data_IF_215596433730
#
_entry.id   IF_215596433730
#
_cell.length_a   1.000
_cell.length_b   1.000
_cell.length_c   1.000
_cell.angle_alpha   90.00
_cell.angle_beta   90.00
_cell.angle_gamma   90.00
#
_symmetry.space_group_name_H-M   'P 1'
#
loop_
_entity.id
_entity.type
_entity.pdbx_description
1 polymer ?
#
# COMPACT_ATOMS: atom_id res chain seq x y z
N UNK A 1 14.47 -25.05 19.41
CA UNK A 1 13.44 -23.73 19.09
C UNK A 1 14.29 -22.82 18.40
N UNK A 2 13.82 -22.35 17.18
CA UNK A 2 14.09 -21.17 16.26
C UNK A 2 13.93 -20.10 17.25
N UNK A 3 14.72 -18.85 17.25
CA UNK A 3 14.33 -17.63 17.81
C UNK A 3 13.54 -17.24 16.68
N UNK A 4 12.03 -16.67 16.91
CA UNK A 4 11.40 -16.27 16.03
C UNK A 4 11.75 -15.06 15.86
N UNK A 5 12.44 -14.74 14.84
CA UNK A 5 12.73 -12.92 14.66
C UNK A 5 11.33 -12.20 14.58
N UNK A 6 10.73 -11.53 15.56
CA UNK A 6 9.50 -10.46 15.12
C UNK A 6 9.94 -9.38 14.94
N UNK A 7 11.18 -9.06 14.31
CA UNK A 7 11.34 -7.61 14.05
C UNK A 7 11.03 -7.49 12.36
N UNK A 8 9.83 -7.18 12.14
CA UNK A 8 10.01 -6.50 10.46
C UNK A 8 10.56 -6.24 9.85
N UNK A 9 11.38 -5.83 9.08
CA UNK A 9 12.77 -4.86 8.53
C UNK A 9 12.30 -4.12 7.16
N UNK A 10 11.78 -5.27 6.37
CA UNK A 10 11.57 -4.90 4.62
C UNK A 10 9.62 -4.66 4.77
N UNK A 11 9.80 -3.87 3.66
CA UNK A 11 8.39 -3.78 2.99
C UNK A 11 8.28 -4.11 1.38
N UNK A 12 7.96 -5.31 1.11
CA UNK A 12 7.33 -5.06 -0.16
C UNK A 12 6.25 -4.74 -1.49
N UNK A 13 6.46 -3.82 -2.04
CA UNK A 13 5.81 -2.86 -2.70
C UNK A 13 5.67 -3.74 -3.82
N UNK A 14 4.81 -4.09 -4.51
CA UNK A 14 4.43 -4.97 -5.72
C UNK A 14 4.00 -3.64 -6.41
N UNK A 15 4.81 -3.60 -7.68
CA UNK A 15 4.51 -2.54 -8.52
C UNK A 15 4.89 -3.16 -10.31
N UNK A 16 4.91 -4.11 -10.22
CA UNK A 16 4.58 -4.62 -11.81
C UNK A 16 3.78 -4.27 -12.41
N UNK A 17 2.48 -4.22 -12.10
CA UNK A 17 0.90 -4.30 -13.08
C UNK A 17 0.89 -3.32 -13.94
N UNK A 18 -0.15 -3.60 -15.07
CA UNK A 18 0.17 -2.21 -16.14
C UNK A 18 -0.79 -1.39 -16.19
N UNK A 19 -1.18 -1.62 -14.54
CA UNK A 19 -2.92 -0.17 -14.40
C UNK A 19 -3.81 0.09 -15.35
N UNK A 20 -4.42 -1.38 -16.17
CA UNK A 20 -5.40 -1.20 -17.12
C UNK A 20 -6.73 -0.41 -16.63
N UNK A 21 -7.26 -0.23 -15.42
CA UNK A 21 -7.98 0.51 -14.97
C UNK A 21 -7.89 1.79 -15.29
N UNK A 22 -6.50 2.47 -15.00
CA UNK A 22 -6.45 3.93 -14.93
C UNK A 22 -5.88 4.31 -16.69
N UNK A 23 -6.11 3.60 -17.29
CA UNK A 23 -6.05 4.05 -18.83
C UNK A 23 -7.13 4.93 -19.37
N UNK A 24 -6.62 5.89 -19.96
CA UNK A 24 -5.33 5.69 -20.87
C UNK A 24 -4.34 6.62 -19.99
N UNK A 25 -4.24 7.07 -19.05
CA UNK A 25 -3.32 7.94 -18.73
C UNK A 25 -2.36 6.88 -18.65
N UNK A 26 -2.42 5.81 -17.73
CA UNK A 26 -1.27 4.53 -17.44
C UNK A 26 -0.50 3.95 -18.52
N UNK A 27 -0.99 4.23 -19.94
CA UNK A 27 -0.25 3.95 -21.41
C UNK A 27 1.30 3.63 -21.09
N UNK A 28 1.76 5.06 -20.65
CA UNK A 28 3.49 4.73 -20.96
C UNK A 28 3.69 5.82 -19.41
N UNK A 29 3.33 5.54 -18.44
CA UNK A 29 3.48 6.47 -17.50
C UNK A 29 3.06 5.08 -16.28
N UNK A 30 3.94 4.37 -15.27
CA UNK A 30 2.89 3.68 -14.08
C UNK A 30 2.28 4.32 -13.81
N UNK A 31 1.17 3.56 -13.29
CA UNK A 31 -0.27 3.86 -12.09
C UNK A 31 0.62 4.35 -10.94
N UNK A 32 1.93 4.11 -10.39
CA UNK A 32 2.16 4.04 -9.16
C UNK A 32 2.80 5.70 -9.47
N UNK A 33 2.98 6.23 -10.32
CA UNK A 33 3.54 7.69 -11.15
C UNK A 33 2.22 8.68 -11.21
N UNK A 34 1.13 7.96 -11.13
CA UNK A 34 0.03 9.22 -11.45
C UNK A 34 0.58 10.35 -9.57
N UNK A 35 0.19 11.56 -10.02
CA UNK A 35 0.16 12.68 -9.03
C UNK A 35 -0.58 12.91 -8.64
N UNK A 36 -1.12 12.42 -7.09
CA UNK A 36 -1.91 13.04 -5.96
C UNK A 36 -1.30 14.30 -5.66
N UNK A 37 -2.04 15.85 -6.88
CA UNK A 37 -1.85 16.47 -6.84
C UNK A 37 -0.56 17.25 -7.36
N UNK A 38 0.74 17.07 -6.54
CA UNK A 38 1.90 17.24 -6.93
C UNK A 38 3.31 16.31 -6.34
N UNK A 39 2.53 14.74 -5.80
CA UNK A 39 3.80 13.64 -5.37
C UNK A 39 2.80 12.50 -6.53
N UNK A 40 3.59 11.81 -6.63
CA UNK A 40 3.09 10.64 -6.95
C UNK A 40 2.67 9.91 -5.93
N UNK A 41 1.79 8.19 -6.27
CA UNK A 41 1.51 7.64 -5.38
C UNK A 41 2.65 7.20 -4.69
N UNK A 42 3.82 6.67 -5.39
CA UNK A 42 4.51 5.81 -4.50
C UNK A 42 5.15 6.23 -3.39
N UNK A 43 5.39 7.98 -3.56
CA UNK A 43 5.88 8.51 -2.65
C UNK A 43 5.19 8.33 -1.37
N UNK A 44 4.00 8.32 -1.24
CA UNK A 44 3.35 8.86 0.08
C UNK A 44 3.13 7.41 0.69
N UNK A 45 3.22 5.90 -0.43
CA UNK A 45 3.13 4.95 0.15
C UNK A 45 4.85 4.79 0.76
N UNK A 46 5.96 5.17 0.07
CA UNK A 46 7.33 4.70 0.48
C UNK A 46 7.39 6.09 1.94
N UNK A 47 6.63 6.85 2.08
CA UNK A 47 6.93 7.58 3.30
C UNK A 47 6.10 7.04 4.33
N UNK A 48 5.07 6.52 4.03
CA UNK A 48 3.78 5.34 5.01
C UNK A 48 5.11 4.59 5.83
N UNK A 49 5.70 4.14 4.84
CA UNK A 49 6.76 3.07 5.55
C UNK A 49 7.85 3.34 6.40
N UNK A 50 8.37 4.84 6.11
CA UNK A 50 9.31 5.15 6.38
C UNK A 50 9.14 6.31 7.66
N UNK A 51 7.58 6.21 8.22
CA UNK A 51 7.05 6.92 9.51
C UNK A 51 6.98 5.78 10.32
N UNK A 52 6.56 4.23 9.91
CA UNK A 52 5.84 3.32 10.43
C UNK A 52 7.69 2.58 11.05
N UNK A 53 9.01 3.48 10.24
CA UNK A 53 10.47 2.51 10.81
C UNK A 53 11.02 1.68 9.82
N UNK A 54 10.31 1.56 8.80
CA UNK A 54 11.11 1.00 7.59
C UNK A 54 11.61 1.32 6.93
N UNK A 55 13.26 1.18 6.81
CA UNK A 55 14.01 1.33 5.77
C UNK A 55 14.19 1.16 4.73
N UNK A 56 13.83 -0.53 4.95
CA UNK A 56 14.28 -1.33 3.62
C UNK A 56 12.95 -1.46 2.74
N UNK A 57 12.82 -1.23 1.65
CA UNK A 57 11.65 -1.02 0.80
C UNK A 57 11.87 -2.37 -0.68
N UNK A 58 11.25 -3.39 -0.81
CA UNK A 58 11.53 -4.04 -1.58
C UNK A 58 10.53 -4.13 -3.18
N UNK A 59 10.72 -3.14 -4.13
CA UNK A 59 9.76 -2.97 -5.22
C UNK A 59 9.84 -4.14 -5.90
N UNK A 60 8.38 -5.06 -6.01
CA UNK A 60 8.73 -6.06 -7.54
C UNK A 60 7.85 -5.64 -8.26
N UNK A 61 9.05 -5.20 -9.26
CA UNK A 61 8.68 -4.17 -10.76
C UNK A 61 8.50 -5.46 -12.04
N UNK A 62 8.52 -4.36 -13.58
CA UNK A 62 8.04 -4.67 -14.28
C UNK A 62 9.55 -3.92 -15.25
N UNK A 63 9.47 -4.38 -16.03
CA UNK A 63 10.34 -3.66 -17.58
C UNK A 63 9.89 -1.87 -17.80
N UNK A 64 8.73 -2.10 -17.80
CA UNK A 64 8.08 -0.52 -17.79
C UNK A 64 8.45 0.46 -16.87
N UNK A 65 8.70 0.33 -16.09
CA UNK A 65 8.75 0.69 -14.35
C UNK A 65 9.95 1.54 -13.78
N UNK A 66 10.98 2.06 -14.80
CA UNK A 66 12.19 2.76 -14.67
C UNK A 66 11.92 3.95 -13.84
N UNK A 67 10.95 4.71 -14.05
CA UNK A 67 10.55 5.84 -13.56
C UNK A 67 10.18 5.86 -12.10
N UNK A 68 9.59 4.77 -11.51
CA UNK A 68 9.67 4.95 -9.73
C UNK A 68 11.03 4.48 -9.50
N UNK A 69 12.11 4.04 -9.80
CA UNK A 69 13.66 3.88 -8.63
C UNK A 69 14.12 5.41 -9.19
N UNK A 70 13.73 5.96 -10.69
CA UNK A 70 14.42 7.20 -10.70
C UNK A 70 13.73 8.72 -9.97
N UNK A 71 12.90 8.05 -9.89
CA UNK A 71 12.03 9.08 -8.27
C UNK A 71 12.61 9.72 -7.30
N UNK A 72 12.89 8.25 -6.46
CA UNK A 72 13.78 8.12 -6.01
C UNK A 72 15.06 8.13 -5.24
N UNK A 73 16.12 7.92 -6.81
CA UNK A 73 17.37 8.16 -6.94
C UNK A 73 18.19 9.94 -7.55
N UNK A 74 18.93 10.03 -7.12
CA UNK A 74 19.78 10.79 -7.52
C UNK A 74 19.17 11.50 -8.89
N UNK A 75 18.42 12.88 -8.90
CA UNK A 75 18.52 13.84 -10.56
C UNK A 75 19.34 14.22 -11.00
N UNK A 76 20.45 13.70 -11.58
CA UNK A 76 21.67 14.49 -11.71
C UNK A 76 21.61 15.41 -12.61
N UNK A 77 21.02 15.51 -13.15
CA UNK A 77 20.55 16.78 -14.36
C UNK A 77 19.71 17.72 -14.19
N UNK A 78 18.93 17.33 -13.26
CA UNK A 78 17.93 18.03 -12.53
C UNK A 78 18.43 18.71 -11.18
N UNK A 79 19.54 18.35 -10.57
CA UNK A 79 19.56 18.94 -9.27
C UNK A 79 20.81 20.05 -9.50
N UNK A 80 21.55 19.30 -10.64
CA UNK A 80 22.26 20.77 -11.68
C UNK A 80 22.01 21.66 -11.84
N UNK A 81 20.87 21.54 -12.50
CA UNK A 81 20.04 22.69 -13.12
C UNK A 81 19.09 23.22 -12.10
N UNK A 82 18.94 22.76 -11.05
CA UNK A 82 18.33 23.79 -9.93
C UNK A 82 19.45 24.03 -9.12
N UNK A 83 20.36 23.66 -9.01
CA UNK A 83 21.47 24.82 -8.27
C UNK A 83 22.18 26.01 -8.92
N UNK A 84 22.53 25.50 -10.35
CA UNK A 84 22.44 26.42 -11.01
C UNK A 84 21.42 27.93 -11.51
N UNK A 85 20.00 27.69 -11.14
CA UNK A 85 19.51 28.77 -11.34
C UNK A 85 19.18 28.90 -9.45
N UNK A 86 19.84 28.56 -8.97
CA UNK A 86 19.79 29.10 -7.27
C UNK A 86 18.23 28.55 -6.77
N UNK A 87 17.32 27.74 -7.41
CA UNK A 87 15.98 27.35 -6.83
C UNK A 87 16.77 25.81 -5.36
N UNK A 88 16.97 26.83 -4.39
CA UNK A 88 17.71 25.74 -3.32
C UNK A 88 16.31 25.34 -2.50
N UNK A 89 15.07 25.70 -2.09
CA UNK A 89 14.02 25.10 -1.99
C UNK A 89 13.55 24.09 -2.23
N UNK A 90 13.67 23.98 -3.95
CA UNK A 90 13.04 22.76 -4.68
C UNK A 90 14.30 21.89 -4.52
N UNK A 91 15.54 22.11 -4.65
CA UNK A 91 16.28 21.11 -4.86
C UNK A 91 16.31 20.44 -3.49
N UNK A 92 16.25 20.82 -2.04
CA UNK A 92 16.40 20.22 -0.97
C UNK A 92 14.72 19.73 -0.66
N UNK A 93 13.67 19.90 -1.46
CA UNK A 93 12.60 18.75 -1.53
C UNK A 93 13.09 17.89 -2.78
N UNK A 94 13.31 18.34 -3.86
CA UNK A 94 13.79 16.38 -4.87
C UNK A 94 15.04 15.79 -3.82
N UNK A 95 15.92 16.38 -3.28
CA UNK A 95 16.83 15.86 -2.42
C UNK A 95 16.47 14.53 -1.18
N UNK A 96 15.56 15.06 -1.14
CA UNK A 96 14.58 14.55 0.38
C UNK A 96 13.45 13.34 0.21
N UNK A 97 13.67 13.10 -1.23
CA UNK A 97 12.91 12.66 -1.94
C UNK A 97 13.06 10.87 -0.89
N UNK A 98 14.01 10.73 -1.29
CA UNK A 98 14.80 9.30 -0.64
C UNK A 98 15.58 9.61 -0.13
N UNK A 99 15.15 9.18 1.51
CA UNK A 99 16.12 10.01 2.77
C UNK A 99 17.47 8.92 2.63
N UNK A 100 18.41 9.82 2.79
CA UNK A 100 19.79 8.79 3.35
C UNK A 100 19.82 7.53 3.96
N UNK A 101 18.98 7.20 4.97
CA UNK A 101 18.53 5.63 5.88
C UNK A 101 17.90 4.86 4.94
N UNK A 102 17.72 5.33 4.11
CA UNK A 102 16.26 4.27 3.25
C UNK A 102 16.60 3.82 2.17
N UNK A 103 16.72 2.36 1.96
CA UNK A 103 17.45 1.50 0.79
C UNK A 103 15.86 1.28 0.04
N UNK A 104 16.08 1.76 -0.89
CA UNK A 104 15.37 0.83 -2.02
C UNK A 104 15.87 -0.19 -2.89
N UNK A 105 15.37 -1.45 -3.07
CA UNK A 105 16.00 -2.75 -3.87
C UNK A 105 15.02 -3.05 -4.47
N UNK A 106 14.89 -3.26 -5.90
CA UNK A 106 13.88 -3.77 -6.70
C UNK A 106 14.35 -5.10 -7.54
N UNK A 107 13.73 -6.12 -7.87
CA UNK A 107 13.59 -7.85 -7.74
C UNK A 107 12.19 -7.42 -9.08
N UNK A 108 12.56 -7.99 -10.18
CA UNK A 108 11.30 -7.89 -11.34
C UNK A 108 10.25 -9.55 -11.33
N UNK A 109 9.31 -9.41 -11.37
CA UNK A 109 8.05 -10.20 -11.03
C UNK A 109 7.91 -11.40 -12.83
N UNK A 110 8.70 -10.87 -14.14
CA UNK A 110 8.53 -11.48 -14.88
C UNK A 110 7.67 -11.57 -15.48
N UNK A 111 6.77 -12.88 -15.38
CA UNK A 111 5.58 -12.90 -15.79
C UNK A 111 4.08 -12.10 -14.87
N UNK A 112 3.42 -12.15 -14.88
CA UNK A 112 1.75 -11.23 -14.14
C UNK A 112 1.01 -12.46 -13.89
N UNK A 113 1.85 -12.86 -12.66
CA UNK A 113 0.77 -14.39 -12.23
C UNK A 113 0.20 -14.50 -11.02
N UNK A 114 -0.44 -13.15 -10.93
CA UNK A 114 -0.91 -12.59 -9.35
C UNK A 114 -0.08 -11.77 -8.70
N UNK A 115 -0.43 -11.05 -7.28
CA UNK A 115 -0.38 -10.79 -5.98
C UNK A 115 0.64 -11.78 -5.40
N UNK A 116 0.43 -12.76 -4.91
CA UNK A 116 1.48 -13.78 -4.10
C UNK A 116 2.38 -14.24 -4.96
N UNK A 117 2.60 -14.57 -5.82
CA UNK A 117 3.44 -14.53 -7.00
C UNK A 117 4.50 -13.78 -7.02
N UNK A 118 4.14 -11.82 -6.91
CA UNK A 118 4.64 -11.04 -6.69
C UNK A 118 5.13 -10.62 -5.46
N UNK A 119 5.15 -11.30 -3.97
CA UNK A 119 4.85 -11.30 -2.92
C UNK A 119 6.62 -12.19 -2.82
N UNK A 120 6.10 -13.59 -3.55
CA UNK A 120 7.07 -14.26 -3.28
C UNK A 120 8.70 -14.28 -4.43
N UNK A 121 8.24 -13.35 -5.42
CA UNK A 121 9.83 -12.67 -6.52
C UNK A 121 10.62 -12.17 -5.20
N UNK A 122 10.09 -11.41 -3.87
CA UNK A 122 10.70 -10.86 -3.47
C UNK A 122 11.50 -11.50 -2.13
N UNK A 123 11.04 -13.02 -1.90
CA UNK A 123 11.46 -13.87 -0.88
C UNK A 123 13.32 -14.41 -1.00
N UNK A 124 13.83 -14.07 -2.22
CA UNK A 124 15.33 -14.07 -2.12
C UNK A 124 16.16 -12.79 -1.32
N UNK A 125 15.51 -11.63 -1.43
CA UNK A 125 16.04 -10.44 -1.02
C UNK A 125 15.37 -10.17 0.68
N UNK A 126 14.08 -10.74 1.06
CA UNK A 126 13.70 -11.01 2.72
C UNK A 126 14.26 -12.08 3.39
N UNK A 127 14.58 -13.14 2.79
CA UNK A 127 14.71 -14.25 3.36
C UNK A 127 13.75 -15.44 4.55
N UNK A 128 14.17 -15.93 5.04
CA UNK A 128 12.87 -16.81 6.15
C UNK A 128 12.44 -15.55 7.42
N UNK A 129 12.37 -14.75 6.81
CA UNK A 129 12.27 -13.12 8.17
C UNK A 129 10.40 -13.05 8.10
N UNK A 130 9.96 -12.11 8.95
CA UNK A 130 8.58 -11.75 8.73
C UNK A 130 8.80 -10.38 7.79
N UNK A 131 7.73 -10.18 7.26
CA UNK A 131 7.50 -8.86 6.29
C UNK A 131 6.31 -8.17 5.91
N UNK A 132 6.55 -6.75 5.66
CA UNK A 132 5.37 -6.20 5.74
C UNK A 132 4.63 -6.09 4.03
N UNK A 133 3.92 -6.07 3.36
CA UNK A 133 3.23 -6.07 2.20
C UNK A 133 2.50 -5.10 1.64
N UNK A 134 2.87 -3.83 0.94
CA UNK A 134 2.07 -2.80 0.79
C UNK A 134 1.84 -2.40 -0.48
N UNK A 135 0.37 -2.66 -0.40
CA UNK A 135 -0.64 -2.11 -1.64
C UNK A 135 -0.36 -0.77 -2.30
N UNK A 136 0.69 -0.26 -3.38
CA UNK A 136 0.58 1.38 -3.66
C UNK A 136 -0.04 1.83 -4.49
N UNK A 137 -1.26 0.95 -4.55
CA UNK A 137 -2.68 2.19 -5.31
C UNK A 137 -3.60 2.30 -4.18
N UNK A 138 -3.50 1.98 -3.12
CA UNK A 138 -4.29 2.63 -1.45
C UNK A 138 -3.30 3.51 -1.17
N UNK A 139 -4.13 4.74 -0.37
CA UNK A 139 -3.27 5.57 0.19
C UNK A 139 -3.82 5.67 1.16
N UNK A 140 -2.53 5.54 2.61
CA UNK A 140 -3.55 5.96 4.16
C UNK A 140 -3.42 7.48 4.26
N UNK A 141 -4.51 8.15 4.29
CA UNK A 141 -4.98 9.15 4.74
C UNK A 141 -3.63 10.32 6.20
N UNK A 142 -2.52 10.73 5.43
CA UNK A 142 -1.75 11.04 6.57
C UNK A 142 -2.23 12.22 7.53
N UNK A 143 -3.45 12.75 7.08
CA UNK A 143 -4.30 14.21 7.57
C UNK A 143 -5.18 13.57 8.40
N UNK A 144 -5.50 12.00 8.57
CA UNK A 144 -6.41 11.35 9.12
C UNK A 144 -6.39 10.35 10.58
N UNK A 145 -5.23 10.29 10.40
CA UNK A 145 -4.48 9.16 11.05
C UNK A 145 -2.31 9.94 11.61
N UNK A 146 -2.00 9.25 12.28
CA UNK A 146 -0.59 9.72 12.50
C UNK A 146 0.15 8.03 12.31
N UNK A 147 0.33 8.11 10.90
CA UNK A 147 1.17 7.36 10.64
C UNK A 147 2.28 7.13 11.44
N UNK A 148 3.07 7.42 12.38
CA UNK A 148 4.51 7.22 12.91
C UNK A 148 3.72 6.49 14.23
N UNK A 149 2.57 5.90 14.49
CA UNK A 149 1.95 5.53 16.36
C UNK A 149 0.83 4.60 15.38
N UNK A 150 -0.27 4.81 14.24
CA UNK A 150 -1.31 4.25 14.23
C UNK A 150 -0.68 3.57 12.77
N UNK A 151 -2.08 1.96 12.20
CA UNK A 151 -1.80 1.66 11.05
C UNK A 151 -0.68 1.01 10.97
N UNK A 152 0.22 1.05 9.72
CA UNK A 152 0.87 0.16 9.46
C UNK A 152 2.14 -0.10 10.95
N UNK A 153 2.30 1.64 11.61
CA UNK A 153 2.87 1.43 12.83
C UNK A 153 2.23 0.48 14.06
N UNK A 154 1.32 0.52 14.28
CA UNK A 154 0.45 -0.28 15.33
C UNK A 154 0.45 -1.80 14.95
N UNK A 155 0.30 -2.46 13.90
CA UNK A 155 0.54 -3.12 13.27
C UNK A 155 1.57 -3.87 13.25
N UNK A 156 2.97 -3.16 12.92
CA UNK A 156 4.48 -3.98 13.00
C UNK A 156 4.52 -3.85 14.82
N UNK A 157 4.07 -3.16 15.77
CA UNK A 157 4.27 -3.21 16.85
C UNK A 157 3.52 -4.49 17.49
N UNK A 158 2.18 -4.31 17.29
CA UNK A 158 1.21 -5.82 17.95
C UNK A 158 1.82 -7.13 17.18
N UNK A 159 2.25 -7.30 15.84
CA UNK A 159 3.51 -8.19 15.28
C UNK A 159 4.38 -8.50 16.37
N UNK A 160 5.29 -7.75 17.04
CA UNK A 160 5.95 -8.28 17.69
C UNK A 160 6.07 -8.33 19.00
N UNK A 161 4.51 -7.92 19.82
CA UNK A 161 3.96 -8.62 20.20
C UNK A 161 3.78 -9.64 21.17
N UNK A 162 2.75 -10.27 20.15
CA UNK A 162 2.18 -12.12 19.52
C UNK A 162 2.48 -12.47 18.65
N UNK A 163 3.29 -12.28 17.66
CA UNK A 163 3.79 -12.68 16.33
C UNK A 163 3.09 -13.24 15.98
N UNK A 164 1.53 -12.90 15.87
CA UNK A 164 0.46 -12.86 14.59
C UNK A 164 0.45 -12.00 13.72
N UNK A 165 0.22 -12.93 12.35
CA UNK A 165 0.22 -11.70 11.48
C UNK A 165 -1.04 -10.71 11.29
N UNK A 166 -0.57 -9.71 11.01
CA UNK A 166 -1.69 -8.27 10.45
C UNK A 166 -2.63 -8.38 9.25
N UNK A 167 -3.85 -8.32 9.05
CA UNK A 167 -4.47 -7.94 7.92
C UNK A 167 -4.99 -6.41 8.23
N UNK A 168 -4.86 -5.16 7.97
CA UNK A 168 -5.47 -4.15 7.79
C UNK A 168 -6.94 -4.27 7.03
N UNK A 169 -8.01 -3.83 7.80
CA UNK A 169 -9.61 -4.10 7.38
C UNK A 169 -10.12 -2.82 7.34
N UNK A 170 -11.10 -2.85 6.64
CA UNK A 170 -11.65 -1.16 6.94
C UNK A 170 -13.45 -1.53 6.46
N UNK A 171 -14.41 -1.10 6.80
CA UNK A 171 -15.99 -1.66 6.64
C UNK A 171 -15.70 -1.13 5.44
N UNK A 172 -16.38 -1.59 4.56
CA UNK A 172 -17.07 -1.21 3.00
C UNK A 172 -18.30 -1.59 2.63
N UNK A 173 -19.38 -0.65 1.67
CA UNK A 173 -20.40 -0.61 1.60
C UNK A 173 -20.52 -2.07 0.16
N UNK A 174 -19.66 -1.97 -0.53
CA UNK A 174 -19.10 -3.12 -1.77
C UNK A 174 -18.04 -3.76 -1.45
N UNK A 175 -18.66 -4.56 -0.51
CA UNK A 175 -18.05 -6.17 -0.63
C UNK A 175 -17.38 -6.99 -1.66
N UNK A 176 -18.25 -6.88 -3.00
CA UNK A 176 -18.02 -7.53 -4.05
C UNK A 176 -16.68 -6.97 -5.02
N UNK A 177 -15.77 -6.61 -4.72
CA UNK A 177 -14.32 -5.11 -5.42
C UNK A 177 -13.44 -6.06 -4.29
N UNK A 178 -13.15 -6.47 -3.19
CA UNK A 178 -12.30 -6.52 -2.18
C UNK A 178 -12.08 -7.78 -1.63
N UNK A 179 -11.24 -8.39 -0.96
CA UNK A 179 -10.85 -9.44 0.28
C UNK A 179 -11.63 -9.21 1.47
N UNK A 180 -12.58 -10.36 1.59
CA UNK A 180 -13.68 -9.38 3.13
C UNK A 180 -12.81 -11.39 4.22
N UNK A 181 -12.89 -10.40 4.90
CA UNK A 181 -12.42 -11.10 5.98
C UNK A 181 -13.67 -11.90 7.30
N UNK A 182 -13.12 -12.67 8.11
CA UNK A 182 -14.64 -13.13 8.47
C UNK A 182 -14.00 -13.39 10.27
N UNK A 183 -14.36 -12.44 11.07
CA UNK A 183 -13.48 -12.61 12.48
C UNK A 183 -15.13 -13.26 13.62
N UNK A 184 -15.77 -13.75 12.86
CA UNK A 184 -17.30 -14.85 13.45
C UNK A 184 -17.84 -14.07 13.99
N UNK A 185 -18.29 -12.92 13.50
CA UNK A 185 -19.11 -11.67 13.87
C UNK A 185 -18.24 -10.78 15.73
N UNK A 186 -17.21 -10.81 15.41
CA UNK A 186 -16.41 -9.76 16.63
C UNK A 186 -16.58 -8.08 15.81
N UNK A 187 -17.23 -7.38 16.50
CA UNK A 187 -16.80 -5.88 16.30
C UNK A 187 -15.81 -5.36 16.47
N UNK A 188 -15.05 -5.22 15.33
CA UNK A 188 -13.68 -4.08 15.54
C UNK A 188 -14.19 -2.70 15.69
N UNK A 189 -13.24 -2.14 16.06
CA UNK A 189 -12.81 -0.29 16.60
C UNK A 189 -12.04 -0.15 16.06
N UNK A 190 -11.92 1.34 15.28
CA UNK A 190 -10.47 1.97 14.89
C UNK A 190 -9.61 1.27 15.61
N UNK A 191 -8.03 0.72 15.46
CA UNK A 191 -7.25 0.55 15.94
C UNK A 191 -7.00 -1.27 16.56
N UNK A 192 -8.18 -1.70 16.81
CA UNK A 192 -8.53 -2.86 17.65
C UNK A 192 -7.77 -3.62 16.23
N UNK A 193 -7.60 -5.22 16.86
CA UNK A 193 -7.28 -6.36 16.15
C UNK A 193 -7.74 -7.77 17.15
N UNK A 194 -8.63 -8.06 16.13
CA UNK A 194 -9.15 -9.17 16.54
C UNK A 194 -8.47 -10.38 15.84
N UNK A 195 -8.44 -12.14 16.32
CA UNK A 195 -8.55 -13.05 15.03
C UNK A 195 -9.49 -13.27 14.21
N UNK A 196 -8.78 -13.33 12.84
CA UNK A 196 -9.84 -13.73 11.90
C UNK A 196 -9.50 -15.50 11.73
N UNK A 197 -10.80 -16.11 11.19
CA UNK A 197 -10.65 -17.25 10.61
C UNK A 197 -10.86 -17.59 9.39
N UNK A 198 -11.05 -16.55 8.28
CA UNK A 198 -10.96 -16.59 6.93
C UNK A 198 -11.23 -15.21 6.34
N UNK A 199 -10.45 -15.41 4.58
CA UNK A 199 -10.65 -14.56 4.34
C UNK A 199 -10.91 -15.20 2.86
N UNK A 200 -11.75 -14.05 2.01
CA UNK A 200 -12.55 -14.33 0.59
C UNK A 200 -12.28 -13.63 -0.21
N UNK A 201 -11.72 -13.69 -1.33
CA UNK A 201 -11.80 -12.58 -2.56
C UNK A 201 -12.35 -12.72 -3.01
N UNK A 202 -13.24 -11.11 -3.65
CA UNK A 202 -14.31 -10.93 -3.77
C UNK A 202 -15.96 -11.95 -4.20
N UNK A 203 -15.92 -12.25 -2.60
CA UNK A 203 -17.76 -12.55 -2.39
C UNK A 203 -18.60 -12.05 -3.20
N UNK A 204 -19.91 -12.42 -3.94
CA UNK A 204 -20.87 -12.49 -3.90
C UNK A 204 -21.25 -11.83 -2.82
N UNK A 205 -21.86 -10.39 -2.99
CA UNK A 205 -22.89 -9.77 -1.21
C UNK A 205 -23.50 -10.69 -0.31
N UNK A 206 -24.01 -11.68 -1.32
CA UNK A 206 -24.82 -12.82 0.00
C UNK A 206 -24.09 -13.86 0.67
N UNK A 207 -22.68 -13.88 0.08
CA UNK A 207 -21.57 -15.07 0.66
C UNK A 207 -20.62 -14.13 1.81
N UNK A 208 -21.05 -13.14 1.89
CA UNK A 208 -20.15 -11.97 2.35
C UNK A 208 -20.11 -12.47 3.93
N UNK A 209 -18.58 -12.88 4.76
CA UNK A 209 -18.72 -13.59 5.99
C UNK A 209 -18.99 -11.67 7.10
N UNK A 210 -18.48 -11.08 5.91
CA UNK A 210 -18.48 -9.33 6.79
C UNK A 210 -18.89 -8.37 6.09
N UNK A 211 -18.21 -7.21 6.33
CA UNK A 211 -17.87 -5.78 5.23
C UNK A 211 -16.99 -5.27 5.68
N UNK A 212 -15.89 -6.46 6.27
CA UNK A 212 -14.61 -5.38 6.59
C UNK A 212 -13.95 -5.85 5.32
N UNK A 213 -13.60 -5.69 4.64
CA UNK A 213 -12.32 -5.29 3.35
C UNK A 213 -11.43 -5.41 3.24
N UNK A 214 -10.55 -5.89 3.09
CA UNK A 214 -8.75 -5.89 3.21
C UNK A 214 -8.61 -4.73 2.29
N UNK A 215 -7.86 -3.68 3.10
CA UNK A 215 -6.92 -2.66 2.45
C UNK A 215 -6.18 -2.42 1.79
N UNK A 216 -4.99 -3.44 1.72
CA UNK A 216 -3.65 -3.93 1.27
C UNK A 216 -2.99 -3.39 2.05
N UNK A 217 -2.47 -3.42 3.42
CA UNK A 217 -1.46 -3.87 4.24
C UNK A 217 -1.24 -4.76 4.92
N UNK A 218 -0.28 -5.17 5.15
CA UNK A 218 -0.25 -7.09 5.92
C UNK A 218 0.70 -6.69 6.64
N UNK A 219 1.01 -7.36 7.57
CA UNK A 219 2.93 -7.30 7.99
C UNK A 219 2.32 -9.16 8.45
N UNK A 220 2.93 -10.01 7.70
CA UNK A 220 3.03 -11.82 7.75
C UNK A 220 4.33 -11.98 8.18
N UNK A 221 3.50 -13.25 8.81
CA UNK A 221 5.30 -13.89 9.48
C UNK A 221 6.14 -14.57 8.51
N UNK A 222 6.86 -15.21 8.65
CA UNK A 222 7.86 -15.90 7.99
C UNK A 222 7.27 -17.04 7.30
N UNK A 223 6.22 -17.75 8.32
CA UNK A 223 5.21 -19.10 7.67
C UNK A 223 4.78 -18.63 6.10
N UNK A 224 4.74 -17.24 6.02
CA UNK A 224 3.86 -17.04 4.49
C UNK A 224 4.98 -17.49 3.63
N UNK A 225 5.81 -17.77 3.25
CA UNK A 225 7.07 -17.94 2.79
C UNK A 225 7.23 -18.98 1.59
N UNK A 226 6.96 -20.50 3.08
CA UNK A 226 6.89 -22.01 2.37
C UNK A 226 5.23 -21.83 2.13
N UNK A 227 4.58 -21.01 2.31
CA UNK A 227 3.01 -21.46 1.91
C UNK A 227 2.89 -20.51 0.25
N UNK A 228 3.28 -19.70 0.20
CA UNK A 228 3.36 -18.79 -1.00
C UNK A 228 3.61 -19.91 -2.08
N UNK A 229 4.54 -20.99 -1.90
CA UNK A 229 5.22 -21.69 -3.03
C UNK A 229 4.28 -22.71 -3.31
N UNK A 230 3.37 -22.76 -2.27
CA UNK A 230 2.52 -24.04 -2.82
C UNK A 230 1.19 -23.73 -3.08
N UNK A 231 0.64 -22.42 -2.88
CA UNK A 231 -0.41 -21.74 -3.08
C UNK A 231 -0.88 -21.90 -4.90
N UNK A 232 -1.79 -22.94 -5.09
CA UNK A 232 -2.01 -22.89 -6.27
C UNK A 232 -2.75 -21.70 -6.98
N UNK A 233 -2.96 -21.62 -8.66
CA UNK A 233 -3.29 -20.60 -9.41
C UNK A 233 -4.66 -20.39 -9.31
N UNK A 234 -5.63 -19.77 -8.32
CA UNK A 234 -6.87 -19.38 -8.29
C UNK A 234 -8.07 -18.26 -8.70
N UNK A 235 -8.42 -17.52 -8.17
CA UNK A 235 -9.05 -16.70 -9.63
C UNK A 235 -8.49 -16.42 -10.32
N UNK A 236 -9.01 -16.48 -11.60
CA UNK A 236 -7.94 -15.33 -13.19
C UNK A 236 -7.03 -16.13 -13.23
N UNK A 237 -6.66 -17.67 -12.91
CA UNK A 237 -5.48 -18.16 -13.44
C UNK A 237 -4.35 -17.69 -12.37
N UNK A 238 -4.50 -16.76 -11.46
CA UNK A 238 -3.27 -16.06 -10.46
C UNK A 238 -2.84 -16.42 -9.29
N UNK A 239 -1.67 -16.79 -8.79
CA UNK A 239 -1.29 -16.91 -7.13
C UNK A 239 -2.23 -15.86 -6.29
N UNK A 240 -3.00 -15.84 -5.53
CA UNK A 240 -3.70 -15.04 -4.69
C UNK A 240 -2.84 -15.07 -3.64
N UNK A 241 -2.87 -13.80 -2.68
CA UNK A 241 -1.89 -13.98 -1.67
C UNK A 241 -2.94 -14.12 -0.45
N UNK A 242 -4.49 -13.92 -0.52
CA UNK A 242 -5.47 -14.55 -0.14
C UNK A 242 -5.56 -15.61 0.24
N UNK A 243 -5.18 -16.63 -0.73
CA UNK A 243 -5.33 -18.08 -0.56
C UNK A 243 -3.89 -18.68 0.37
N UNK A 244 -2.86 -17.53 0.41
CA UNK A 244 -1.24 -17.78 0.96
C UNK A 244 -2.26 -17.94 2.36
N UNK A 245 -3.01 -16.82 2.60
CA UNK A 245 -2.98 -16.51 4.04
C UNK A 245 -3.94 -17.46 4.83
N UNK A 246 -4.98 -17.78 3.49
CA UNK A 246 -6.00 -18.64 4.20
C UNK A 246 -5.21 -19.60 4.72
N UNK A 247 -4.57 -20.20 4.26
CA UNK A 247 -3.26 -21.62 4.35
C UNK A 247 -2.72 -20.95 5.46
N UNK A 248 -2.42 -19.89 5.50
CA UNK A 248 -1.63 -19.34 7.21
C UNK A 248 -2.63 -19.44 8.36
N UNK A 249 -3.87 -19.49 7.95
CA UNK A 249 -4.73 -19.32 9.00
C UNK A 249 -5.06 -20.68 9.72
N UNK A 250 -4.90 -21.74 8.88
CA UNK A 250 -4.80 -23.21 9.15
C UNK A 250 -3.71 -23.84 10.30
N UNK A 251 -2.14 -22.93 9.81
CA UNK A 251 -1.04 -22.98 11.02
C UNK A 251 -0.68 -22.11 12.53
N UNK A 252 -1.20 -21.27 11.89
CA UNK A 252 -1.31 -20.03 12.99
C UNK A 252 -2.61 -18.67 13.72
N UNK A 253 -2.53 -18.16 14.04
CA UNK A 253 -3.35 -17.52 14.40
C UNK A 253 -2.71 -16.04 13.49
N UNK A 254 -3.91 -15.50 12.51
CA UNK A 254 -3.87 -14.23 11.85
C UNK A 254 -4.73 -13.35 12.63
N UNK A 255 -4.40 -12.20 12.64
CA UNK A 255 -5.18 -10.99 12.67
C UNK A 255 -6.04 -10.12 11.90
N UNK A 256 -7.21 -9.73 12.23
CA UNK A 256 -7.60 -8.54 11.26
C UNK A 256 -7.28 -7.33 12.37
N UNK A 257 -6.47 -6.26 11.79
CA UNK A 257 -6.63 -4.91 12.61
C UNK A 257 -7.46 -3.97 11.46
N UNK A 258 -8.17 -3.06 12.58
CA UNK A 258 -9.29 -1.98 11.84
C UNK A 258 -8.12 -0.57 11.89
N UNK A 259 -8.59 -0.29 10.49
CA UNK A 259 -7.57 1.04 10.15
C UNK A 259 -8.05 2.40 10.79
N UNK A 260 -7.79 2.78 11.29
CA UNK A 260 -7.55 4.40 11.89
C UNK A 260 -7.31 5.31 10.62
N UNK A 261 -8.62 6.29 10.43
CA UNK A 261 -8.74 7.38 9.63
C UNK A 261 -9.40 6.87 8.64
N UNK A 262 -8.62 7.16 7.28
CA UNK A 262 -9.05 6.82 5.54
C UNK A 262 -8.10 6.52 4.83
N UNK A 263 -8.78 5.43 4.32
CA UNK A 263 -7.46 4.91 2.91
C UNK A 263 -8.34 5.49 1.88
N UNK A 264 -7.42 5.55 0.36
CA UNK A 264 -8.36 6.00 -0.93
C UNK A 264 -7.88 5.38 -1.99
N UNK A 265 -8.71 4.22 -2.26
CA UNK A 265 -8.54 3.56 -3.47
C UNK A 265 -7.99 4.58 -4.78
N UNK A 266 -6.51 4.43 -5.05
CA UNK A 266 -6.26 5.33 -5.96
C UNK A 266 -6.33 4.34 -7.38
N UNK A 267 -6.86 2.93 -7.06
CA UNK A 267 -6.72 2.09 -8.16
C UNK A 267 -7.76 1.71 -8.97
N UNK A 268 -8.90 2.75 -9.01
CA UNK A 268 -9.57 3.15 -9.14
C UNK A 268 -10.12 4.59 -9.97
N UNK A 269 -10.55 5.16 -11.30
CA UNK A 269 -10.38 6.56 -11.36
C UNK A 269 -11.40 7.54 -10.50
N UNK A 270 -12.60 6.90 -9.97
CA UNK A 270 -13.23 7.58 -8.99
C UNK A 270 -12.56 7.90 -7.85
N UNK A 271 -12.02 7.05 -7.28
CA UNK A 271 -11.01 7.41 -5.50
C UNK A 271 -10.40 8.01 -5.65
N UNK A 272 -9.24 8.03 -7.43
CA UNK A 272 -7.84 8.49 -7.66
C UNK A 272 -8.71 10.11 -7.71
N UNK A 273 -9.49 10.50 -8.09
CA UNK A 273 -10.21 12.01 -8.51
C UNK A 273 -10.47 12.29 -6.77
N UNK A 274 -11.27 11.56 -6.69
CA UNK A 274 -11.78 11.92 -4.53
C UNK A 274 -10.36 12.26 -3.54
N UNK A 275 -9.48 11.25 -4.29
CA UNK A 275 -8.24 11.57 -3.30
C UNK A 275 -7.35 12.48 -3.70
N UNK A 276 -7.96 13.09 -4.73
CA UNK A 276 -7.06 14.31 -6.01
C UNK A 276 -7.39 15.78 -5.29
N UNK A 277 -8.60 15.55 -4.92
CA UNK A 277 -9.67 17.25 -4.61
C UNK A 277 -9.10 16.96 -3.05
N UNK A 278 -9.45 16.06 -2.46
CA UNK A 278 -9.15 15.95 -0.96
C UNK A 278 -7.85 16.20 -0.45
N UNK A 279 -6.86 15.73 -1.56
CA UNK A 279 -5.08 16.11 -0.92
C UNK A 279 -4.88 17.33 -1.42
N UNK A 280 -5.50 17.87 -2.54
CA UNK A 280 -5.60 19.30 -3.11
C UNK A 280 -6.35 20.56 -2.41
N UNK A 281 -7.51 20.32 -1.78
CA UNK A 281 -7.93 21.14 -0.22
C UNK A 281 -7.02 21.18 0.43
N UNK A 282 -5.69 20.29 0.96
CA UNK A 282 -5.20 20.48 1.71
C UNK A 282 -3.85 21.00 1.86
N UNK A 283 -3.83 20.99 0.56
CA UNK A 283 -1.83 21.46 0.10
C UNK A 283 -1.86 23.00 0.34
N UNK A 284 -0.96 22.68 1.31
CA UNK A 284 -0.10 24.06 2.21
C UNK A 284 0.07 24.86 1.33
N UNK A 285 0.00 25.27 -0.27
CA UNK A 285 -0.10 26.31 -0.82
C UNK A 285 -0.62 26.58 -1.98
N UNK A 286 -1.69 25.41 -1.90
CA UNK A 286 -2.64 26.15 -3.28
C UNK A 286 -4.32 25.42 -2.82
N UNK A 287 -4.44 24.90 -1.11
CA UNK A 287 -5.73 24.39 -0.79
C UNK A 287 -6.39 25.98 -0.66
N UNK A 288 -6.05 26.87 0.03
CA UNK A 288 -7.25 27.90 -0.09
C UNK A 288 -7.60 28.47 -1.43
N UNK A 289 -6.84 28.75 -2.33
CA UNK A 289 -6.90 29.04 -3.79
C UNK A 289 -8.21 27.99 -4.56
N UNK A 290 -7.71 26.42 -4.13
CA UNK A 290 -8.55 25.65 -5.26
C UNK A 290 -10.01 25.45 -4.22
N UNK A 291 -10.15 25.90 -2.81
CA UNK A 291 -11.13 25.89 -2.03
C UNK A 291 -12.19 26.91 -2.14
N UNK A 292 -11.58 27.99 -2.94
CA UNK A 292 -12.58 29.31 -3.02
C UNK A 292 -13.04 28.70 -4.40
N UNK A 293 -11.84 28.37 -5.69
CA UNK A 293 -11.99 28.18 -6.52
C UNK A 293 -13.28 27.15 -6.78
N UNK A 294 -13.43 26.51 -6.21
CA UNK A 294 -14.32 25.27 -6.29
C UNK A 294 -15.57 25.57 -5.69
N UNK A 295 -15.79 26.17 -4.70
CA UNK A 295 -17.17 26.99 -4.52
C UNK A 295 -17.73 27.61 -4.98
N UNK A 296 -16.94 28.72 -5.78
CA UNK A 296 -17.20 29.57 -6.42
C UNK A 296 -17.91 28.46 -7.87
N UNK A 297 -17.41 27.19 -8.42
CA UNK A 297 -17.44 26.54 -9.62
C UNK A 297 -18.59 26.00 -9.14
N UNK A 298 -19.23 25.55 -7.65
CA UNK A 298 -20.21 24.84 -7.49
C UNK A 298 -21.63 25.82 -7.51
N UNK A 299 -21.50 27.17 -7.13
CA UNK A 299 -22.34 27.71 -7.07
C UNK A 299 -22.64 28.26 -8.35
N UNK A 300 -22.08 28.11 -9.05
CA UNK A 300 -22.45 28.40 -10.84
C UNK A 300 -23.03 26.92 -10.84
N UNK A 301 -22.76 25.94 -11.13
CA UNK A 301 -23.58 25.26 -12.01
C UNK A 301 -24.81 25.05 -10.90
N UNK A 302 -25.04 25.15 -9.84
CA UNK A 302 -26.57 25.33 -9.05
C UNK A 302 -27.31 26.29 -9.59
N UNK A 303 -26.99 27.36 -10.08
CA UNK A 303 -27.70 28.71 -11.03
C UNK A 303 -27.86 28.42 -12.04
#
# INVERSE_FOLDING_TARGET
>A
MSIINKKVKKAVIPVAGLGTRMLPATKAIPKEMLPLVDKPLIQYVVNECIAAGINEIILVTHSSKNSIENHFDTSFELEAMLEKRVKRQLLEEVQSIGPKHVTIMQVRQGLAKGLGHAVLCAHPLVGDEPVAVILPDVIIDEYKSDLTKDNLSEMLQRFSETGHSQIMVEPVENVSSYGVVDCKGVELKPGDSAPMVGVVEKPKASEAPSNLAVVGRYVLSADIWSLLEKTPPGAGNEIQLTDAIAMLMEKETVEAYHLKGVSHDCGNKLGYMQAFVEYGLRHENLGPQLTQWLQETIEEEEN
#
